data_IF_004866684055
#
_entry.id   IF_004866684055
#
_cell.length_a   1.000
_cell.length_b   1.000
_cell.length_c   1.000
_cell.angle_alpha   90.00
_cell.angle_beta   90.00
_cell.angle_gamma   90.00
#
_symmetry.space_group_name_H-M   'P 1'
#
loop_
_entity.id
_entity.type
_entity.pdbx_description
1 polymer ?
#
# COMPACT_ATOMS: atom_id res chain seq x y z
N UNK A 1 -0.52 10.51 10.73
CA UNK A 1 -1.92 9.45 10.07
C UNK A 1 -1.17 9.03 9.17
N UNK A 2 -0.12 8.02 8.36
CA UNK A 2 0.46 7.52 6.63
C UNK A 2 -0.45 6.77 6.71
N UNK A 3 -0.88 7.18 5.13
CA UNK A 3 -1.65 6.08 4.21
C UNK A 3 -1.18 5.82 3.18
N UNK A 4 -1.79 4.99 2.36
CA UNK A 4 -1.84 4.45 0.87
C UNK A 4 -0.01 4.53 1.23
N UNK A 5 0.38 3.46 1.65
CA UNK A 5 1.92 3.16 1.76
C UNK A 5 2.96 4.33 1.59
N UNK A 6 2.49 5.55 2.50
CA UNK A 6 3.52 6.77 2.70
C UNK A 6 3.11 7.25 1.30
N UNK A 7 2.34 7.40 0.22
CA UNK A 7 1.61 8.42 -0.86
C UNK A 7 1.15 9.46 -0.40
N UNK A 8 0.38 9.46 1.07
CA UNK A 8 -0.28 10.53 1.93
C UNK A 8 0.31 10.51 3.76
N UNK A 9 0.59 11.26 3.93
CA UNK A 9 0.66 11.91 5.22
C UNK A 9 -0.35 13.18 6.41
N UNK A 10 -0.91 12.83 7.50
CA UNK A 10 -1.83 13.78 7.76
C UNK A 10 -1.48 14.09 8.95
N UNK A 11 -1.88 15.42 9.46
CA UNK A 11 -1.77 15.31 10.96
C UNK A 11 -2.88 14.82 12.10
N UNK A 12 -2.42 14.88 13.35
CA UNK A 12 -3.71 14.25 14.11
C UNK A 12 -5.10 15.32 13.85
N UNK A 13 -4.96 16.52 13.15
CA UNK A 13 -6.27 17.49 13.13
C UNK A 13 -6.49 17.15 11.70
N UNK A 14 -6.05 16.25 10.75
CA UNK A 14 -6.27 15.92 9.71
C UNK A 14 -5.47 16.40 8.61
N UNK A 15 -4.61 17.70 8.99
CA UNK A 15 -4.54 18.41 7.91
C UNK A 15 -2.92 17.64 6.74
N UNK A 16 -2.94 17.72 5.98
CA UNK A 16 -2.30 16.79 4.65
C UNK A 16 -0.71 17.66 5.09
N UNK A 17 -0.14 17.04 5.46
CA UNK A 17 1.70 17.66 6.40
C UNK A 17 2.52 17.10 4.79
N UNK A 18 2.22 15.59 3.89
CA UNK A 18 2.87 15.14 2.85
C UNK A 18 2.47 14.54 1.63
N UNK A 19 2.58 14.59 0.83
CA UNK A 19 1.37 13.73 -0.62
C UNK A 19 2.26 13.70 -1.75
N UNK A 20 2.70 12.20 -1.97
CA UNK A 20 3.29 11.94 -3.27
C UNK A 20 2.61 11.00 -4.32
N UNK A 21 1.70 11.99 -5.10
CA UNK A 21 0.86 11.44 -6.13
C UNK A 21 1.42 10.66 -7.40
N UNK A 22 0.70 10.01 -7.87
CA UNK A 22 1.32 9.19 -9.16
C UNK A 22 0.90 9.98 -10.07
N UNK A 23 1.81 10.48 -11.12
CA UNK A 23 1.77 11.46 -12.24
C UNK A 23 0.83 11.12 -12.78
N UNK A 24 -0.43 11.61 -13.38
CA UNK A 24 -1.40 11.81 -13.75
C UNK A 24 -1.75 10.77 -15.50
N UNK A 25 -0.18 10.94 -16.04
CA UNK A 25 -0.32 10.23 -17.13
C UNK A 25 0.14 8.69 -16.99
N UNK A 26 0.69 8.60 -16.53
CA UNK A 26 1.21 7.56 -15.44
C UNK A 26 0.04 6.62 -14.80
N UNK A 27 -1.26 6.79 -14.47
CA UNK A 27 -2.27 6.53 -13.92
C UNK A 27 -3.22 6.15 -14.99
N UNK A 28 -3.26 7.17 -16.04
CA UNK A 28 -3.97 7.50 -16.99
C UNK A 28 -3.77 5.76 -18.03
N UNK A 29 -2.18 5.87 -18.22
CA UNK A 29 -2.04 4.31 -18.99
C UNK A 29 -2.44 3.20 -17.73
N UNK A 30 -2.45 3.01 -16.47
CA UNK A 30 -2.46 2.17 -15.60
C UNK A 30 -3.89 1.65 -16.45
N UNK A 31 -4.70 2.77 -16.06
CA UNK A 31 -6.20 2.39 -16.33
C UNK A 31 -6.61 2.02 -17.90
N UNK A 32 -5.34 1.78 -18.47
CA UNK A 32 -5.79 1.00 -20.03
C UNK A 32 -5.06 -0.27 -20.20
N UNK A 33 -4.57 -0.81 -19.26
CA UNK A 33 -3.72 -2.26 -19.01
C UNK A 33 -4.88 -3.42 -19.30
N UNK A 34 -4.59 -3.88 -20.44
CA UNK A 34 -5.39 -5.25 -20.52
C UNK A 34 -5.43 -6.63 -19.10
N UNK A 35 -6.21 -6.56 -18.63
CA UNK A 35 -6.42 -7.98 -17.72
C UNK A 35 -7.83 -8.50 -17.89
N UNK A 36 -7.85 -9.76 -17.42
CA UNK A 36 -8.80 -10.34 -17.24
C UNK A 36 -9.75 -10.16 -16.21
N UNK A 37 -10.96 -9.00 -16.64
CA UNK A 37 -11.50 -8.68 -14.95
C UNK A 37 -12.63 -9.34 -14.45
N UNK A 38 -12.50 -10.66 -14.70
CA UNK A 38 -13.42 -11.43 -14.20
C UNK A 38 -12.53 -12.34 -12.85
N UNK A 39 -11.55 -11.61 -12.72
CA UNK A 39 -10.12 -12.30 -12.02
C UNK A 39 -9.88 -11.26 -11.41
N UNK A 40 -9.58 -10.08 -12.11
CA UNK A 40 -9.18 -9.09 -11.58
C UNK A 40 -9.59 -7.85 -11.14
N UNK A 41 -9.76 -7.15 -10.52
CA UNK A 41 -10.49 -5.82 -9.77
C UNK A 41 -9.19 -4.64 -9.98
N UNK A 42 -9.57 -3.82 -10.52
CA UNK A 42 -8.49 -2.23 -10.58
C UNK A 42 -9.34 -1.90 -9.36
N UNK A 43 -8.06 -0.84 -8.35
CA UNK A 43 -8.91 -0.03 -7.82
C UNK A 43 -7.99 1.09 -7.72
N UNK A 44 -7.96 2.06 -7.52
CA UNK A 44 -7.35 3.43 -7.23
C UNK A 44 -8.35 4.19 -5.39
N UNK A 45 -6.71 4.72 -4.59
CA UNK A 45 -7.20 5.51 -3.63
C UNK A 45 -6.85 6.93 -4.46
N UNK A 46 -7.56 8.08 -4.71
CA UNK A 46 -7.48 9.29 -5.19
C UNK A 46 -8.31 10.44 -4.36
N UNK A 47 -7.04 11.08 -3.87
CA UNK A 47 -8.24 12.01 -3.10
C UNK A 47 -8.31 11.40 -2.21
N UNK A 48 -9.65 11.57 -1.15
CA UNK A 48 -9.85 11.20 -0.20
C UNK A 48 -11.42 10.16 -0.66
N UNK A 49 -11.30 9.76 -1.78
CA UNK A 49 -12.22 8.73 -2.18
C UNK A 49 -11.08 7.52 -2.66
N UNK A 50 -12.16 6.20 -2.58
CA UNK A 50 -11.90 4.90 -3.34
C UNK A 50 -12.59 4.65 -4.27
N UNK A 51 -11.97 4.39 -5.60
CA UNK A 51 -13.05 3.98 -6.99
C UNK A 51 -12.40 2.81 -7.38
N UNK A 52 -13.42 2.02 -7.95
CA UNK A 52 -13.12 0.62 -7.98
C UNK A 52 -13.75 0.23 -9.54
N UNK A 53 -13.61 -0.53 -10.18
CA UNK A 53 -13.93 -1.10 -11.82
C UNK A 53 -15.38 -1.79 -11.91
N UNK A 54 -15.61 -2.25 -10.79
CA UNK A 54 -16.84 -3.31 -10.54
C UNK A 54 -17.22 -3.98 -9.08
N UNK A 55 -18.62 -4.20 -8.70
CA UNK A 55 -18.85 -4.35 -7.52
C UNK A 55 -18.24 -5.42 -7.21
N UNK A 56 -17.41 -5.11 -5.78
CA UNK A 56 -17.00 -6.67 -4.62
C UNK A 56 -17.66 -6.70 -3.28
N UNK A 57 -18.66 -6.92 -3.37
CA UNK A 57 -19.43 -7.03 -1.77
C UNK A 57 -18.42 -7.63 -0.80
N UNK A 58 -17.43 -8.75 -1.03
CA UNK A 58 -16.88 -8.77 -0.14
C UNK A 58 -15.86 -7.91 0.87
N UNK A 59 -15.76 -6.69 -0.23
CA UNK A 59 -14.90 -5.12 0.07
C UNK A 59 -15.78 -4.39 1.06
N UNK A 60 -16.84 -4.90 1.06
CA UNK A 60 -17.88 -3.48 1.80
C UNK A 60 -17.26 -3.88 2.89
N UNK A 61 -17.59 -5.13 3.45
CA UNK A 61 -17.33 -5.51 4.74
C UNK A 61 -15.69 -4.94 5.51
N UNK A 62 -14.78 -4.32 4.93
CA UNK A 62 -14.04 -3.67 5.68
C UNK A 62 -14.08 -2.11 5.96
N UNK A 63 -15.08 -2.13 5.14
CA UNK A 63 -16.02 -0.58 5.11
C UNK A 63 -17.08 -0.22 6.18
N UNK A 64 -17.94 -1.02 6.94
CA UNK A 64 -18.77 -0.88 7.36
C UNK A 64 -18.36 -0.13 9.14
N UNK A 65 -17.27 -0.30 9.63
CA UNK A 65 -17.24 0.39 10.75
C UNK A 65 -16.66 1.93 10.39
N UNK A 66 -15.73 1.79 9.42
CA UNK A 66 -14.96 2.80 9.20
C UNK A 66 -15.71 4.01 8.34
N UNK A 67 -16.29 3.94 7.69
CA UNK A 67 -17.34 4.56 6.68
C UNK A 67 -16.68 4.76 5.35
N UNK A 68 -15.71 4.36 5.38
CA UNK A 68 -15.02 4.47 4.05
C UNK A 68 -15.21 3.52 2.33
N UNK A 69 -16.18 3.87 1.95
CA UNK A 69 -16.75 2.89 1.07
C UNK A 69 -16.23 3.09 -0.78
N UNK A 70 -16.25 1.97 -1.09
CA UNK A 70 -15.79 2.47 -2.67
C UNK A 70 -16.51 3.41 -3.46
N UNK A 71 -16.37 3.52 -4.97
CA UNK A 71 -17.91 4.09 -5.79
C UNK A 71 -16.90 3.06 -7.17
N UNK A 72 -17.84 2.82 -7.68
CA UNK A 72 -17.86 2.07 -8.97
C UNK A 72 -18.28 3.09 -10.08
N UNK A 73 -16.55 2.91 -11.07
CA UNK A 73 -16.60 3.69 -11.92
C UNK A 73 -15.97 2.84 -13.03
N UNK A 74 -15.96 4.28 -14.42
CA UNK A 74 -15.85 3.42 -15.58
C UNK A 74 -14.75 4.49 -15.75
N UNK A 75 -12.88 3.68 -15.54
CA UNK A 75 -11.61 4.10 -15.78
C UNK A 75 -11.30 4.92 -16.72
N UNK A 76 -11.81 4.42 -18.09
CA UNK A 76 -11.96 4.67 -19.26
C UNK A 76 -11.72 6.50 -19.00
N UNK A 77 -12.92 7.24 -18.53
CA UNK A 77 -13.43 8.23 -18.40
C UNK A 77 -12.96 8.85 -17.48
N UNK A 78 -12.08 8.00 -16.30
CA UNK A 78 -11.81 9.11 -14.39
C UNK A 78 -10.56 9.57 -15.36
N UNK A 79 -10.73 10.21 -13.87
CA UNK A 79 -9.03 10.98 -14.51
C UNK A 79 -8.25 10.69 -13.92
N UNK A 80 -6.48 10.93 -13.72
CA UNK A 80 -5.79 10.57 -13.10
C UNK A 80 -4.98 11.35 -11.98
N UNK A 81 -5.90 12.17 -11.42
CA UNK A 81 -4.73 13.41 -10.55
C UNK A 81 -5.23 13.13 -9.26
N UNK A 82 -4.24 13.51 -8.34
CA UNK A 82 -4.62 12.99 -6.80
C UNK A 82 -4.79 11.79 -6.51
N UNK A 83 -4.19 10.94 -7.54
CA UNK A 83 -3.92 9.40 -7.32
C UNK A 83 -2.33 9.35 -6.36
N UNK A 84 -3.29 8.26 -5.07
CA UNK A 84 -1.91 7.74 -4.09
C UNK A 84 -1.35 6.81 -4.72
N UNK A 85 -2.53 5.89 -5.25
CA UNK A 85 -1.90 4.19 -5.56
C UNK A 85 -3.40 3.94 -6.31
N UNK A 86 -2.64 3.16 -7.49
CA UNK A 86 -3.37 2.39 -7.84
C UNK A 86 -3.40 0.85 -7.76
N UNK A 87 -4.24 0.09 -7.22
CA UNK A 87 -4.18 -1.61 -6.95
C UNK A 87 -4.86 -2.48 -7.86
N UNK A 88 -4.20 -3.46 -7.72
CA UNK A 88 -5.43 -5.17 -8.13
C UNK A 88 -5.23 -5.82 -7.31
N UNK A 89 -6.53 -6.15 -7.15
CA UNK A 89 -6.68 -7.60 -6.18
C UNK A 89 -6.90 -8.62 -7.14
N UNK A 90 -6.52 -9.60 -6.92
CA UNK A 90 -7.04 -11.10 -7.53
C UNK A 90 -7.82 -11.82 -6.71
N UNK A 91 -8.46 -13.32 -7.04
CA UNK A 91 -9.05 -14.16 -5.71
C UNK A 91 -8.21 -14.88 -5.79
N UNK A 92 -7.28 -15.57 -6.86
CA UNK A 92 -5.81 -16.45 -6.72
C UNK A 92 -4.48 -15.91 -7.19
N UNK A 93 -4.00 -15.44 -6.40
CA UNK A 93 -2.22 -15.10 -6.02
C UNK A 93 -1.51 -14.83 -7.93
N UNK A 94 -2.03 -16.29 -8.14
CA UNK A 94 -1.37 -17.06 -9.58
C UNK A 94 -1.87 -15.84 -10.89
N UNK A 95 -3.23 -15.20 -11.04
CA UNK A 95 -3.84 -14.24 -11.40
C UNK A 95 -2.96 -12.82 -11.83
N UNK A 96 -2.15 -12.38 -10.81
CA UNK A 96 -1.52 -11.30 -10.48
C UNK A 96 0.14 -11.49 -11.13
N UNK A 97 0.43 -12.53 -11.42
CA UNK A 97 2.08 -13.02 -11.98
C UNK A 97 2.22 -12.08 -13.14
N UNK A 98 1.60 -12.53 -14.41
CA UNK A 98 1.59 -12.11 -15.74
C UNK A 98 1.33 -10.37 -15.58
N UNK A 99 0.41 -10.06 -14.41
CA UNK A 99 0.71 -8.25 -14.35
C UNK A 99 1.57 -7.73 -13.93
N UNK A 100 1.93 -8.03 -12.74
CA UNK A 100 3.09 -7.85 -12.01
C UNK A 100 4.40 -7.56 -13.00
N UNK A 101 4.64 -8.83 -13.65
CA UNK A 101 5.62 -9.15 -14.95
C UNK A 101 5.21 -7.50 -15.91
N UNK A 102 4.33 -7.44 -16.31
CA UNK A 102 3.76 -6.17 -17.35
C UNK A 102 4.02 -4.98 -16.53
N UNK A 103 3.97 -4.80 -15.35
CA UNK A 103 4.03 -3.40 -14.51
C UNK A 103 5.30 -3.39 -14.27
N UNK A 104 5.87 -4.19 -13.88
CA UNK A 104 7.75 -4.13 -13.77
C UNK A 104 8.24 -3.84 -14.84
N UNK A 105 7.76 -4.42 -16.28
CA UNK A 105 8.80 -3.98 -17.30
C UNK A 105 8.59 -2.33 -17.76
N UNK A 106 7.15 -1.97 -18.12
CA UNK A 106 7.00 -1.29 -18.19
C UNK A 106 6.78 0.43 -17.53
N UNK A 107 6.25 0.08 -16.33
CA UNK A 107 5.92 1.09 -15.01
C UNK A 107 7.59 0.82 -13.92
N UNK A 108 8.47 0.04 -14.12
CA UNK A 108 9.35 -0.40 -13.18
C UNK A 108 9.94 0.84 -12.78
N UNK A 109 10.80 1.43 -13.38
CA UNK A 109 11.71 2.51 -13.81
C UNK A 109 11.04 3.95 -13.02
N UNK A 110 9.57 3.97 -12.88
CA UNK A 110 8.83 4.80 -12.90
C UNK A 110 7.88 5.02 -11.48
N UNK A 111 7.73 3.42 -10.83
CA UNK A 111 6.60 3.68 -9.91
C UNK A 111 7.16 2.92 -8.79
N UNK A 112 6.90 2.54 -7.51
CA UNK A 112 6.93 1.44 -6.49
C UNK A 112 5.74 0.70 -6.81
N UNK A 113 6.23 -0.82 -6.75
CA UNK A 113 5.41 -1.76 -7.51
C UNK A 113 5.80 -2.82 -5.92
N UNK A 114 4.74 -3.23 -5.49
CA UNK A 114 4.81 -4.07 -4.11
C UNK A 114 3.51 -5.04 -3.93
N UNK A 115 3.82 -5.96 -3.44
CA UNK A 115 2.13 -6.57 -2.62
C UNK A 115 1.76 -6.25 -1.52
N UNK A 116 1.35 -5.50 -0.72
CA UNK A 116 0.46 -5.80 0.46
C UNK A 116 -0.59 -6.80 0.71
N UNK A 117 -0.44 -7.79 0.47
CA UNK A 117 -1.08 -8.70 0.32
C UNK A 117 -0.60 -10.19 -0.54
N UNK A 118 -1.02 -11.27 -0.73
CA UNK A 118 -0.11 -12.31 -1.99
C UNK A 118 -1.30 -11.70 -3.10
N UNK A 119 -2.43 -11.02 -2.76
CA UNK A 119 -3.95 -11.09 -3.86
C UNK A 119 -3.84 -9.87 -3.99
N UNK A 120 -3.01 -9.05 -3.47
CA UNK A 120 -3.15 -7.40 -3.57
C UNK A 120 -1.56 -6.44 -3.93
N UNK A 121 -1.85 -6.79 -5.35
CA UNK A 121 -0.35 -5.65 -6.07
C UNK A 121 -0.35 -4.33 -6.33
N UNK A 122 0.00 -3.37 -5.44
CA UNK A 122 0.08 -2.11 -5.59
C UNK A 122 0.60 -1.33 -6.34
N UNK A 123 0.46 -0.01 -6.87
CA UNK A 123 1.63 0.80 -7.70
C UNK A 123 1.44 1.87 -7.04
N UNK A 124 2.45 2.78 -6.80
CA UNK A 124 2.62 3.95 -6.42
C UNK A 124 3.84 4.44 -7.53
N UNK A 125 3.58 6.37 -6.92
CA UNK A 125 4.52 6.60 -7.57
C UNK A 125 6.00 6.33 -6.66
N UNK A 126 7.23 6.68 -7.58
CA UNK A 126 8.65 6.29 -7.51
C UNK A 126 8.88 6.61 -5.98
N UNK A 127 10.06 5.86 -4.92
CA UNK A 127 10.40 6.28 -4.55
C UNK A 127 9.10 6.34 -2.96
N UNK A 128 8.15 5.80 -2.63
CA UNK A 128 6.75 5.82 -2.05
C UNK A 128 6.52 5.08 -1.33
N UNK A 129 7.19 4.69 -0.28
CA UNK A 129 7.21 3.68 1.02
C UNK A 129 6.94 4.42 2.65
N UNK A 130 6.52 3.37 3.52
CA UNK A 130 6.46 3.73 4.48
C UNK A 130 7.59 4.10 5.34
N UNK A 131 8.63 3.57 4.82
CA UNK A 131 10.14 4.49 5.25
C UNK A 131 9.79 5.59 5.45
N UNK A 132 10.06 5.78 3.98
CA UNK A 132 9.85 7.44 3.28
C UNK A 132 8.81 7.90 4.00
N UNK A 133 8.25 7.74 4.15
CA UNK A 133 6.99 8.58 4.76
C UNK A 133 7.43 8.79 6.01
N UNK A 134 7.31 7.71 6.87
CA UNK A 134 7.59 8.24 8.75
C UNK A 134 9.28 8.93 8.52
N UNK A 135 10.15 9.16 7.46
CA UNK A 135 11.16 10.21 7.20
C UNK A 135 10.31 11.63 7.41
N UNK A 136 9.74 11.87 6.52
CA UNK A 136 9.12 12.94 6.38
C UNK A 136 8.05 13.79 7.57
N UNK A 137 8.04 12.40 8.37
CA UNK A 137 6.82 12.90 9.48
C UNK A 137 7.66 13.31 10.68
N UNK A 138 8.80 12.56 10.74
CA UNK A 138 10.17 13.03 11.65
C UNK A 138 10.73 14.49 11.39
N UNK A 139 10.94 14.87 10.28
CA UNK A 139 11.71 16.08 10.18
C UNK A 139 11.15 17.11 10.75
N UNK A 140 12.06 17.62 11.55
CA UNK A 140 11.92 18.86 12.50
C UNK A 140 11.20 17.87 13.84
N UNK A 141 11.64 17.08 14.21
CA UNK A 141 11.78 16.47 15.63
C UNK A 141 12.37 15.78 16.38
N UNK A 142 12.92 16.16 17.45
CA UNK A 142 13.73 15.83 18.46
C UNK A 142 14.23 14.34 18.24
N UNK A 143 13.87 13.79 17.21
CA UNK A 143 13.93 12.17 17.47
C UNK A 143 13.71 11.72 15.64
N UNK A 144 14.71 10.85 15.17
CA UNK A 144 14.15 10.49 14.42
C UNK A 144 14.18 8.83 13.60
N UNK A 145 14.15 7.94 12.92
CA UNK A 145 14.15 7.04 12.13
C UNK A 145 14.92 5.60 13.52
N UNK A 146 15.93 6.37 13.84
CA UNK A 146 16.94 5.07 14.55
C UNK A 146 16.20 5.18 15.92
N UNK A 147 15.31 5.88 16.54
CA UNK A 147 14.50 6.18 17.95
C UNK A 147 13.47 5.46 17.48
N UNK A 148 12.71 5.14 16.89
CA UNK A 148 11.34 4.21 16.65
C UNK A 148 11.33 2.92 16.56
N UNK A 149 10.16 2.32 17.12
CA UNK A 149 10.04 0.51 16.73
C UNK A 149 9.19 0.63 15.89
N UNK A 150 8.92 -0.28 14.67
CA UNK A 150 8.45 -0.75 13.69
C UNK A 150 7.63 -2.23 13.69
N UNK A 151 6.31 -2.67 13.40
CA UNK A 151 6.33 -3.83 13.39
C UNK A 151 6.34 -4.33 11.84
N UNK A 152 5.66 -5.08 11.05
CA UNK A 152 5.62 -5.15 9.33
C UNK A 152 5.46 -6.89 8.86
N UNK A 153 4.20 -6.89 8.24
CA UNK A 153 3.83 -8.30 8.30
C UNK A 153 3.85 -8.56 6.54
N UNK A 154 3.79 -7.18 5.65
CA UNK A 154 3.81 -7.34 4.18
C UNK A 154 5.14 -6.95 3.59
N UNK A 155 5.11 -7.19 1.95
CA UNK A 155 6.20 -6.92 1.75
C UNK A 155 6.47 -5.40 1.41
N UNK A 156 5.78 -4.44 1.80
CA UNK A 156 5.32 -3.17 1.64
C UNK A 156 5.84 -2.53 2.97
N UNK A 157 6.48 -3.05 4.11
CA UNK A 157 6.88 -3.10 5.62
C UNK A 157 8.66 -2.79 5.67
N UNK A 158 9.21 -3.53 4.43
CA UNK A 158 10.37 -4.21 4.35
C UNK A 158 11.19 -2.78 4.23
N UNK A 159 11.30 -1.63 3.64
CA UNK A 159 12.10 -0.78 3.96
C UNK A 159 11.91 -0.16 5.52
N UNK A 160 10.41 0.00 5.91
CA UNK A 160 10.81 0.80 7.18
C UNK A 160 11.09 0.40 8.14
N UNK A 161 11.19 -0.99 8.17
CA UNK A 161 11.60 -2.21 9.11
C UNK A 161 13.08 -2.19 9.22
N UNK A 162 13.90 -1.72 7.78
CA UNK A 162 15.26 -1.69 7.69
C UNK A 162 15.39 -0.53 8.13
N UNK A 163 14.98 0.40 8.06
CA UNK A 163 15.25 2.20 8.43
C UNK A 163 15.26 2.36 9.84
N UNK A 164 14.33 1.28 10.86
CA UNK A 164 14.23 2.07 12.20
C UNK A 164 15.22 1.27 13.02
N UNK A 165 15.56 1.60 14.37
CA UNK A 165 16.13 1.31 14.98
C UNK A 165 16.09 0.03 15.95
N UNK A 166 14.85 -0.20 15.40
CA UNK A 166 13.97 -1.52 16.48
C UNK A 166 13.24 -2.23 14.99
N UNK A 167 13.08 -2.77 13.93
CA UNK A 167 12.40 -3.29 13.47
C UNK A 167 11.81 -4.95 13.76
N UNK A 168 10.56 -5.54 13.74
CA UNK A 168 10.50 -6.40 14.56
C UNK A 168 9.42 -7.42 12.76
N UNK A 169 9.32 -8.81 12.31
CA UNK A 169 8.24 -9.14 11.86
C UNK A 169 7.62 -9.83 12.75
N UNK A 170 6.44 -9.92 11.87
CA UNK A 170 5.39 -10.42 12.55
C UNK A 170 5.43 -12.50 12.17
N UNK A 171 5.01 -13.06 12.91
CA UNK A 171 5.05 -14.46 12.29
C UNK A 171 4.25 -14.96 11.34
N UNK A 172 2.90 -14.20 11.36
CA UNK A 172 2.52 -14.35 9.97
C UNK A 172 2.63 -13.56 8.71
N UNK A 173 3.88 -13.17 8.63
CA UNK A 173 4.31 -11.96 7.79
C UNK A 173 4.53 -12.86 6.41
N UNK A 174 4.41 -12.49 5.56
CA UNK A 174 4.98 -12.36 3.93
C UNK A 174 5.97 -13.34 3.80
N UNK A 175 6.44 -14.50 3.54
CA UNK A 175 7.84 -15.21 3.13
C UNK A 175 8.82 -13.96 2.39
N UNK A 176 8.19 -13.35 1.71
CA UNK A 176 9.02 -12.62 0.80
C UNK A 176 9.74 -11.13 2.10
N UNK A 177 9.06 -10.98 3.47
CA UNK A 177 9.78 -10.13 4.03
C UNK A 177 10.82 -10.82 5.28
N UNK A 178 10.02 -11.99 5.30
CA UNK A 178 11.22 -12.76 6.36
C UNK A 178 12.42 -13.12 5.35
N UNK A 179 12.11 -13.41 4.34
CA UNK A 179 13.34 -13.60 3.55
C UNK A 179 14.27 -12.17 3.01
N UNK A 180 13.50 -11.52 3.07
CA UNK A 180 14.48 -9.79 2.80
C UNK A 180 14.84 -9.55 4.07
N UNK A 181 14.28 -9.70 5.47
CA UNK A 181 14.60 -9.41 6.69
C UNK A 181 15.26 -10.63 7.56
N UNK A 182 16.04 -11.47 7.23
CA UNK A 182 16.51 -12.32 7.78
C UNK A 182 17.18 -11.92 9.25
N UNK A 183 17.41 -11.16 9.76
CA UNK A 183 17.96 -10.68 10.83
C UNK A 183 17.32 -9.89 12.05
N UNK A 184 16.00 -10.15 11.77
CA UNK A 184 15.11 -8.98 12.31
C UNK A 184 14.32 -10.29 13.13
N UNK A 185 14.24 -9.74 14.49
CA UNK A 185 13.66 -10.09 15.29
C UNK A 185 11.61 -10.52 15.04
N UNK A 186 11.40 -12.09 14.60
CA UNK A 186 10.05 -12.31 14.64
C UNK A 186 9.62 -12.48 16.34
N UNK A 187 8.34 -12.33 15.91
CA UNK A 187 7.72 -12.09 17.02
C UNK A 187 6.22 -12.18 16.80
N UNK A 188 5.32 -13.87 17.63
CA UNK A 188 4.51 -14.24 17.38
C UNK A 188 3.68 -13.34 18.25
N UNK A 189 2.33 -13.61 17.39
CA UNK A 189 0.67 -13.27 18.40
C UNK A 189 0.48 -14.34 19.43
N UNK A 190 0.36 -13.65 20.87
CA UNK A 190 0.13 -14.53 22.17
C UNK A 190 -1.72 -15.00 21.53
N UNK A 191 -2.00 -15.64 21.34
CA UNK A 191 -4.08 -15.53 21.40
C UNK A 191 -4.70 -15.22 22.85
N UNK A 192 -3.52 -15.42 23.28
CA UNK A 192 -4.71 -14.74 24.61
C UNK A 192 -4.48 -13.38 24.98
N UNK A 193 -3.40 -12.37 24.14
CA UNK A 193 -3.50 -10.94 24.25
C UNK A 193 -3.33 -10.68 23.38
N UNK A 194 -4.34 -9.60 23.39
CA UNK A 194 -4.87 -8.45 22.23
C UNK A 194 -3.89 -7.50 22.33
N UNK A 195 -2.80 -7.67 21.40
CA UNK A 195 -2.01 -6.38 21.19
C UNK A 195 -2.88 -5.46 20.39
N UNK A 196 -3.44 -4.55 20.23
CA UNK A 196 -4.44 -3.72 19.47
C UNK A 196 -2.63 -3.19 18.37
N UNK A 197 -2.60 -3.59 17.25
CA UNK A 197 -2.06 -3.11 16.35
C UNK A 197 -2.62 -2.21 15.64
N UNK A 198 -2.63 -0.27 15.74
CA UNK A 198 -3.07 0.63 14.66
C UNK A 198 -2.82 0.02 13.74
N UNK A 199 -3.95 0.29 12.69
CA UNK A 199 -3.81 -0.07 11.19
C UNK A 199 -3.14 1.71 10.63
#
# INVERSE_FOLDING_TARGET
MITSNGARVRDLKGNLIYSNSLPEEIVLELYKIPFDCTKICINTYQDDGWFINTDVPELAKYHKDSGFMYEVVDFTKHHGRGTEKVFFIAHDPKDLIELEDYLRTHFGDKTTIVYSALTCLEVMNKNVSKGDALSHLLENRNYGLKDCIAFGDGQNDIEMLSWVGKGYVMANADPRLKEACPELEEIGFNKDETVAVSY
#
